data_IF_563548918015
#
_entry.id   IF_563548918015
#
_cell.length_a   1.000
_cell.length_b   1.000
_cell.length_c   1.000
_cell.angle_alpha   90.00
_cell.angle_beta   90.00
_cell.angle_gamma   90.00
#
_symmetry.space_group_name_H-M   'P 1'
#
loop_
_entity.id
_entity.type
_entity.pdbx_description
1 polymer ?
#
# COMPACT_ATOMS: atom_id res chain seq x y z
N UNK A 1 19.87 -8.41 11.88
CA UNK A 1 18.45 -8.33 10.99
C UNK A 1 18.77 -6.88 10.24
N UNK A 2 18.12 -6.94 9.12
CA UNK A 2 18.69 -5.87 7.89
C UNK A 2 17.08 -5.61 7.37
N UNK A 3 16.60 -4.22 7.90
CA UNK A 3 15.03 -3.97 7.12
C UNK A 3 15.14 -2.77 5.95
N UNK A 4 14.74 -2.91 4.99
CA UNK A 4 14.76 -2.12 3.92
C UNK A 4 13.46 -1.62 3.65
N UNK A 5 13.55 -0.53 3.74
CA UNK A 5 11.61 0.03 2.96
C UNK A 5 10.80 -0.01 4.42
N UNK A 6 11.22 -0.62 5.84
CA UNK A 6 10.09 -1.01 6.68
C UNK A 6 10.00 -0.15 7.52
N UNK A 7 8.46 -0.28 7.86
CA UNK A 7 7.76 0.54 8.65
C UNK A 7 6.97 0.64 10.16
N UNK A 8 7.15 0.28 11.41
CA UNK A 8 6.46 0.12 12.63
C UNK A 8 4.80 0.53 12.52
N UNK A 9 5.04 1.17 11.75
CA UNK A 9 3.55 2.26 12.04
C UNK A 9 2.75 2.12 10.46
N UNK A 10 1.49 1.64 10.37
CA UNK A 10 0.79 1.86 8.94
C UNK A 10 0.49 3.49 9.16
N UNK A 11 -0.24 3.64 7.35
CA UNK A 11 -0.33 4.85 7.54
C UNK A 11 -1.55 5.50 8.81
N UNK A 12 -2.55 4.81 8.90
CA UNK A 12 -3.53 5.12 9.57
C UNK A 12 -3.19 5.15 11.60
N UNK A 13 -1.95 4.91 11.81
CA UNK A 13 -1.44 4.96 13.01
C UNK A 13 0.13 6.28 12.93
N UNK A 14 0.01 7.03 12.27
CA UNK A 14 0.77 7.85 12.49
C UNK A 14 0.00 9.11 12.63
N UNK A 15 -1.03 9.44 12.96
CA UNK A 15 -1.86 11.16 13.72
C UNK A 15 -2.07 11.13 12.60
N UNK A 16 -3.12 11.06 12.03
CA UNK A 16 -3.47 11.17 10.26
C UNK A 16 -4.41 12.54 10.50
N UNK A 17 -4.90 13.25 9.60
CA UNK A 17 -5.67 14.18 9.79
C UNK A 17 -7.00 13.84 9.19
N UNK A 18 -8.11 14.18 9.51
CA UNK A 18 -9.81 13.66 8.77
C UNK A 18 -9.40 12.82 7.69
N UNK A 19 -9.18 14.67 7.28
CA UNK A 19 -9.20 13.86 5.49
C UNK A 19 -8.53 13.31 4.58
N UNK A 20 -6.76 12.77 5.42
CA UNK A 20 -6.27 12.13 5.38
C UNK A 20 -6.75 10.49 5.51
N UNK A 21 -7.37 10.50 6.57
CA UNK A 21 -8.20 8.82 6.87
C UNK A 21 -9.49 8.70 5.81
N UNK A 22 -10.32 9.68 5.28
CA UNK A 22 -11.14 9.89 4.41
C UNK A 22 -10.27 9.31 3.16
N UNK A 23 -9.74 9.71 2.55
CA UNK A 23 -8.73 9.47 1.36
C UNK A 23 -8.35 7.88 2.06
N UNK A 24 -8.09 7.54 2.29
CA UNK A 24 -7.62 6.07 2.55
C UNK A 24 -8.73 5.09 3.05
N UNK A 25 -9.61 5.42 3.40
CA UNK A 25 -11.08 4.48 3.30
C UNK A 25 -11.69 4.52 1.50
N UNK A 26 -11.38 5.52 0.96
CA UNK A 26 -11.73 6.26 -0.41
C UNK A 26 -10.71 4.90 -1.23
N UNK A 27 -9.96 5.07 -0.82
CA UNK A 27 -9.32 4.46 -1.78
C UNK A 27 -9.26 2.75 -1.60
N UNK A 28 -9.79 2.51 -0.39
CA UNK A 28 -9.95 0.92 0.33
C UNK A 28 -11.45 0.59 -0.89
N UNK A 29 -12.20 1.23 -0.60
CA UNK A 29 -13.10 1.28 -1.52
C UNK A 29 -13.51 1.04 -3.25
N UNK A 30 -12.60 1.74 -3.40
CA UNK A 30 -11.96 2.27 -5.34
C UNK A 30 -11.24 0.18 -5.55
N UNK A 31 -10.43 0.32 -4.33
CA UNK A 31 -9.70 -1.57 -4.57
C UNK A 31 -10.93 -2.38 -4.53
N UNK A 32 -11.94 -2.26 -3.69
CA UNK A 32 -13.21 -3.24 -3.49
C UNK A 32 -13.92 -3.22 -4.48
N UNK A 33 -14.39 -2.06 -5.01
CA UNK A 33 -15.05 -1.96 -6.48
C UNK A 33 -14.59 -2.47 -7.61
N UNK A 34 -12.82 -2.21 -7.78
CA UNK A 34 -12.46 -1.56 -9.23
C UNK A 34 -11.36 -3.10 -9.58
N UNK A 35 -11.00 -3.54 -8.35
CA UNK A 35 -9.35 -4.69 -8.90
C UNK A 35 -9.61 -5.90 -9.53
N UNK A 36 -10.97 -6.65 -9.86
CA UNK A 36 -11.46 -7.37 -10.42
C UNK A 36 -12.59 -6.81 -11.74
N UNK A 37 -12.31 -5.89 -11.73
CA UNK A 37 -13.34 -5.25 -12.48
C UNK A 37 -12.21 -5.54 -13.96
N UNK A 38 -13.10 -5.61 -15.66
CA UNK A 38 -12.18 -5.51 -16.49
C UNK A 38 -12.17 -3.88 -17.26
N UNK A 39 -12.63 -3.62 -16.10
CA UNK A 39 -12.21 -1.52 -16.81
C UNK A 39 -11.00 -0.53 -16.04
N UNK A 40 -9.96 -0.45 -16.77
CA UNK A 40 -8.64 -0.02 -16.44
C UNK A 40 -8.90 1.30 -15.42
N UNK A 41 -9.44 2.09 -15.79
CA UNK A 41 -9.83 3.12 -15.18
C UNK A 41 -9.87 3.58 -13.35
N UNK A 42 -10.34 2.10 -12.51
CA UNK A 42 -9.96 1.92 -11.73
C UNK A 42 -8.77 1.77 -10.78
N UNK A 43 -8.04 0.93 -12.01
CA UNK A 43 -6.98 0.36 -11.10
C UNK A 43 -5.61 1.48 -11.66
N UNK A 44 -5.84 2.43 -12.77
CA UNK A 44 -5.16 3.48 -13.14
C UNK A 44 -4.82 4.54 -12.15
N UNK A 45 -5.68 4.92 -10.94
CA UNK A 45 -5.96 5.49 -10.00
C UNK A 45 -3.99 4.76 -9.03
N UNK A 46 -4.38 3.79 -8.72
CA UNK A 46 -3.16 2.61 -7.75
C UNK A 46 -1.89 3.00 -8.87
N UNK A 47 -2.22 2.47 -9.89
CA UNK A 47 -0.94 2.34 -11.06
C UNK A 47 -0.25 3.89 -10.69
N UNK A 48 -0.95 5.08 -11.03
CA UNK A 48 -0.50 6.51 -10.95
C UNK A 48 0.01 6.62 -9.64
N UNK A 49 -0.23 6.11 -8.98
CA UNK A 49 0.16 6.40 -7.08
C UNK A 49 1.71 5.31 -6.87
N UNK A 50 1.72 4.31 -7.75
CA UNK A 50 2.75 3.57 -7.51
C UNK A 50 3.74 3.62 -8.73
N UNK A 51 3.67 4.67 -9.82
CA UNK A 51 4.90 4.46 -10.79
C UNK A 51 4.08 5.82 -11.41
N UNK A 52 4.13 6.87 -10.43
CA UNK A 52 3.26 8.36 -11.31
C UNK A 52 4.21 8.88 -12.49
N UNK A 53 5.05 8.86 -12.96
CA UNK A 53 6.05 8.95 -14.43
C UNK A 53 6.16 7.86 -15.07
N UNK A 54 5.47 6.81 -15.10
CA UNK A 54 5.31 5.95 -15.86
C UNK A 54 4.75 5.95 -17.24
N UNK A 55 5.52 5.38 -17.85
CA UNK A 55 5.13 5.51 -19.87
C UNK A 55 3.51 4.74 -19.56
N UNK A 56 2.56 4.52 -20.93
CA UNK A 56 1.71 3.92 -20.72
C UNK A 56 1.83 2.43 -20.88
N UNK A 57 2.82 1.83 -21.31
CA UNK A 57 3.52 0.34 -21.57
C UNK A 57 3.73 0.23 -20.18
N UNK A 58 4.31 0.73 -19.15
CA UNK A 58 4.44 0.42 -17.75
C UNK A 58 3.46 0.34 -17.05
N UNK A 59 2.69 1.25 -17.26
CA UNK A 59 0.93 1.39 -16.35
C UNK A 59 -0.15 0.33 -16.88
N UNK A 60 -0.03 0.01 -18.43
CA UNK A 60 -0.51 -1.32 -18.86
C UNK A 60 -0.19 -2.58 -18.14
N UNK A 61 1.39 -2.58 -18.21
CA UNK A 61 1.99 -3.85 -17.28
C UNK A 61 1.66 -3.96 -15.71
N UNK A 62 1.92 -2.86 -15.46
CA UNK A 62 1.41 -3.35 -13.73
C UNK A 62 0.24 -3.02 -13.38
N UNK A 63 -0.82 -2.94 -13.75
CA UNK A 63 -1.99 -3.30 -14.03
C UNK A 63 -2.72 -4.36 -13.91
N UNK A 64 -1.92 -5.00 -15.51
CA UNK A 64 -2.14 -6.63 -15.34
C UNK A 64 -1.23 -7.39 -14.38
N UNK A 65 -0.30 -7.04 -13.97
CA UNK A 65 0.39 -7.79 -12.94
C UNK A 65 -0.71 -7.39 -11.80
N UNK A 66 -1.35 -5.88 -11.29
CA UNK A 66 -1.90 -6.06 -9.75
C UNK A 66 -3.24 -7.14 -10.04
N UNK A 67 -3.52 -7.26 -11.06
CA UNK A 67 -4.59 -7.93 -11.24
C UNK A 67 -4.37 -10.07 -11.13
N UNK A 68 -3.42 -10.06 -11.67
CA UNK A 68 -2.97 -11.58 -11.50
C UNK A 68 -2.47 -11.53 -10.08
N UNK A 69 -1.75 -10.86 -8.95
CA UNK A 69 -1.52 -11.28 -7.66
C UNK A 69 -1.70 -11.52 -6.64
N UNK A 70 -3.20 -10.57 -7.08
CA UNK A 70 -4.50 -11.02 -5.42
C UNK A 70 -5.53 -10.80 -5.66
N UNK A 71 -6.65 -11.72 -5.38
CA UNK A 71 -7.95 -11.58 -5.56
C UNK A 71 -8.53 -9.67 -5.36
N UNK A 72 -9.56 -9.87 -5.19
CA UNK A 72 -9.89 -8.36 -4.58
C UNK A 72 -10.58 -8.58 -3.53
N UNK A 73 -10.87 -9.84 -2.36
CA UNK A 73 -11.15 -9.39 -1.15
C UNK A 73 -9.24 -9.61 -0.70
N UNK A 74 -8.60 -10.48 -1.08
CA UNK A 74 -6.87 -10.35 -0.42
C UNK A 74 -6.42 -9.10 -0.63
N UNK A 75 -6.47 -8.08 -1.72
CA UNK A 75 -6.12 -6.76 -2.05
C UNK A 75 -6.82 -6.12 -0.81
N UNK A 76 -7.70 -6.08 -0.94
CA UNK A 76 -8.85 -4.94 0.18
C UNK A 76 -7.59 -5.23 1.73
N UNK A 77 -7.95 -6.82 2.05
CA UNK A 77 -7.33 -6.87 3.37
C UNK A 77 -6.23 -6.83 3.56
N UNK A 78 -5.17 -6.97 2.26
CA UNK A 78 -3.66 -6.33 2.30
C UNK A 78 -3.84 -4.56 2.58
N UNK A 79 -4.48 -3.79 1.97
CA UNK A 79 -3.93 -2.53 2.07
C UNK A 79 -4.69 -2.27 3.56
N UNK A 80 -5.61 -2.66 4.01
CA UNK A 80 -6.31 -2.56 5.42
C UNK A 80 -5.48 -2.61 6.03
N UNK A 81 -4.90 -4.08 6.19
CA UNK A 81 -3.67 -4.15 7.22
C UNK A 81 -2.56 -3.56 7.23
N UNK A 82 -2.24 -3.24 6.50
CA UNK A 82 -0.92 -2.32 5.77
C UNK A 82 -0.93 -0.80 6.48
N UNK A 83 -2.46 -0.15 6.52
CA UNK A 83 -2.70 0.96 6.95
C UNK A 83 -2.70 0.98 8.16
N UNK A 84 -3.17 -0.38 9.30
CA UNK A 84 -3.49 -0.43 10.15
C UNK A 84 -2.56 -1.05 11.11
N UNK A 85 -1.78 -1.79 10.47
CA UNK A 85 -0.42 -1.88 11.38
C UNK A 85 0.25 -1.16 12.46
N UNK A 86 0.20 -1.38 13.66
CA UNK A 86 1.38 -1.30 14.18
C UNK A 86 2.12 -2.29 15.01
N UNK A 87 3.42 -2.14 15.01
CA UNK A 87 4.82 -2.97 15.79
C UNK A 87 5.43 -2.49 16.08
N UNK A 88 5.23 -1.06 16.71
CA UNK A 88 5.85 -0.20 17.95
C UNK A 88 6.64 -0.85 18.80
N UNK A 89 5.50 -1.72 19.36
CA UNK A 89 5.87 -2.54 21.01
C UNK A 89 6.57 -3.64 20.75
N UNK A 90 6.34 -4.46 19.50
CA UNK A 90 6.95 -5.63 19.37
C UNK A 90 8.09 -5.36 19.02
N UNK A 91 8.29 -4.38 18.12
CA UNK A 91 10.43 -3.90 17.43
C UNK A 91 10.95 -3.47 18.59
N UNK A 92 10.31 -2.51 19.38
CA UNK A 92 10.91 -2.28 20.90
C UNK A 92 11.80 -2.99 21.61
N UNK A 93 11.02 -4.72 21.93
CA UNK A 93 11.30 -5.70 22.21
C UNK A 93 12.38 -6.51 21.69
N UNK A 94 12.89 -6.13 20.10
CA UNK A 94 13.69 -6.88 19.96
C UNK A 94 14.70 -6.45 20.13
N UNK A 95 15.85 -7.80 20.84
CA UNK A 95 17.57 -7.34 21.66
C UNK A 95 18.59 -7.72 20.26
N UNK A 96 17.96 -7.89 18.73
CA UNK A 96 18.95 -8.53 17.75
C UNK A 96 19.89 -7.19 16.89
N UNK A 97 20.97 -7.23 16.74
CA UNK A 97 21.66 -6.20 15.59
C UNK A 97 20.47 -5.76 14.69
N UNK A 98 20.08 -4.47 14.67
CA UNK A 98 18.96 -4.13 13.32
C UNK A 98 19.49 -3.29 12.89
N UNK A 99 20.19 -3.14 11.00
CA UNK A 99 20.14 -2.49 10.06
C UNK A 99 18.84 -1.66 9.69
N UNK A 100 18.63 -0.48 9.78
CA UNK A 100 17.21 -0.06 9.25
C UNK A 100 17.51 1.23 8.31
N UNK A 101 16.58 0.63 7.08
CA UNK A 101 17.19 1.64 5.75
C UNK A 101 16.26 2.09 4.60
N UNK A 102 15.86 3.04 4.56
CA UNK A 102 15.05 4.45 3.63
C UNK A 102 15.71 4.61 2.62
N UNK A 103 15.23 5.06 1.89
CA UNK A 103 15.01 6.14 0.59
C UNK A 103 14.48 7.58 1.28
N UNK A 104 15.19 8.68 0.92
CA UNK A 104 14.82 9.79 1.50
C UNK A 104 13.45 10.01 0.59
N UNK A 105 12.14 10.71 1.02
CA UNK A 105 11.75 11.35 0.34
C UNK A 105 12.23 12.32 -0.88
#
# INVERSE_FOLDING_TARGET
MILFGAYARGMLRRNVTEQEREEAETLIKLIRLGWGRDKPAFRQVFTSQFIPDGTREQHQWFNDLESISASPENAVAIVEQLYQVDVSAEAASLRVPTLVMHSRK
#
